data_IF_828056790930
#
_entry.id   IF_828056790930
#
_cell.length_a   1.000
_cell.length_b   1.000
_cell.length_c   1.000
_cell.angle_alpha   90.00
_cell.angle_beta   90.00
_cell.angle_gamma   90.00
#
_symmetry.space_group_name_H-M   'P 1'
#
loop_
_entity.id
_entity.type
_entity.pdbx_description
1 polymer ?
#
# COMPACT_ATOMS: atom_id res chain seq x y z
N UNK A 1 -51.06 -8.46 -34.99
CA UNK A 1 -49.75 -9.55 -34.80
C UNK A 1 -50.32 -10.04 -33.50
N UNK A 2 -50.70 -11.20 -32.73
CA UNK A 2 -50.94 -11.36 -31.61
C UNK A 2 -49.63 -12.12 -30.66
N UNK A 3 -49.59 -11.27 -29.67
CA UNK A 3 -48.31 -11.64 -28.87
C UNK A 3 -48.50 -13.03 -27.91
N UNK A 4 -48.35 -14.23 -28.19
CA UNK A 4 -48.39 -15.38 -27.79
C UNK A 4 -47.51 -14.86 -26.25
N UNK A 5 -48.42 -15.21 -25.43
CA UNK A 5 -47.76 -15.64 -23.86
C UNK A 5 -46.69 -16.58 -24.20
N UNK A 6 -45.11 -16.52 -23.92
CA UNK A 6 -44.58 -17.37 -23.76
C UNK A 6 -44.98 -17.70 -22.23
N UNK A 7 -45.77 -19.00 -22.68
CA UNK A 7 -45.88 -20.09 -21.07
C UNK A 7 -44.53 -20.34 -20.48
N UNK A 8 -44.09 -19.69 -19.68
CA UNK A 8 -43.22 -20.39 -18.76
C UNK A 8 -43.45 -22.04 -18.65
N UNK A 9 -43.08 -22.77 -19.21
CA UNK A 9 -43.08 -24.02 -18.94
C UNK A 9 -41.92 -24.45 -17.53
N UNK A 10 -43.01 -25.21 -16.80
CA UNK A 10 -42.34 -25.38 -15.31
C UNK A 10 -41.33 -26.83 -15.76
N UNK A 11 -39.84 -25.99 -16.09
CA UNK A 11 -38.57 -27.00 -15.54
C UNK A 11 -39.06 -27.46 -14.29
N UNK A 12 -39.23 -28.84 -14.22
CA UNK A 12 -39.32 -29.42 -13.18
C UNK A 12 -38.12 -30.68 -13.39
N UNK A 13 -36.81 -29.90 -13.86
CA UNK A 13 -35.70 -30.88 -13.79
C UNK A 13 -34.51 -29.97 -14.19
N UNK A 14 -33.53 -29.30 -13.32
CA UNK A 14 -33.13 -28.56 -13.87
C UNK A 14 -31.72 -29.22 -12.46
N UNK A 15 -31.27 -30.11 -13.48
CA UNK A 15 -30.01 -30.62 -13.11
C UNK A 15 -28.97 -30.42 -12.63
N UNK A 16 -28.85 -28.96 -12.14
CA UNK A 16 -27.91 -28.23 -11.20
C UNK A 16 -28.66 -28.50 -9.94
N UNK A 17 -29.67 -29.23 -9.64
CA UNK A 17 -29.82 -29.64 -8.33
C UNK A 17 -29.85 -30.76 -8.11
N UNK A 18 -29.72 -32.24 -8.81
CA UNK A 18 -29.41 -33.43 -8.41
C UNK A 18 -27.86 -33.93 -7.51
N UNK A 19 -27.28 -32.88 -7.21
CA UNK A 19 -26.04 -32.70 -6.43
C UNK A 19 -26.41 -33.62 -4.67
N UNK A 20 -25.60 -34.68 -4.46
CA UNK A 20 -25.57 -35.46 -3.54
C UNK A 20 -25.13 -34.46 -2.40
N UNK A 21 -26.14 -33.89 -1.01
CA UNK A 21 -25.60 -33.40 -0.31
C UNK A 21 -24.45 -34.49 0.77
N UNK A 22 -23.24 -34.10 0.50
CA UNK A 22 -21.84 -34.81 1.03
C UNK A 22 -22.16 -34.30 2.69
N UNK A 23 -22.32 -33.59 3.09
CA UNK A 23 -22.14 -33.03 4.27
C UNK A 23 -22.80 -34.04 5.30
N UNK A 24 -24.30 -34.66 4.79
CA UNK A 24 -25.32 -35.78 5.65
C UNK A 24 -24.24 -36.80 5.87
N UNK A 25 -23.10 -37.70 5.55
CA UNK A 25 -22.52 -38.36 5.27
C UNK A 25 -20.93 -38.51 5.95
N UNK A 26 -21.37 -37.38 7.11
CA UNK A 26 -19.98 -37.37 7.43
C UNK A 26 -18.87 -36.52 7.15
N UNK A 27 -17.75 -36.15 7.65
CA UNK A 27 -16.60 -34.79 7.09
C UNK A 27 -16.41 -33.86 7.98
N UNK A 28 -15.41 -32.71 7.62
CA UNK A 28 -15.25 -31.32 7.69
C UNK A 28 -16.97 -30.48 7.78
N UNK A 29 -17.05 -30.25 8.48
CA UNK A 29 -18.23 -29.34 9.03
C UNK A 29 -18.08 -27.96 8.76
N UNK A 30 -18.61 -26.69 8.22
CA UNK A 30 -18.14 -25.40 7.68
C UNK A 30 -18.45 -24.73 9.35
N UNK A 31 -19.25 -25.02 10.27
CA UNK A 31 -19.53 -24.25 11.37
C UNK A 31 -17.66 -24.55 12.01
N UNK A 32 -17.23 -26.14 11.85
CA UNK A 32 -15.98 -26.79 12.75
C UNK A 32 -14.22 -26.00 11.87
N UNK A 33 -14.77 -26.15 10.22
CA UNK A 33 -13.97 -25.47 9.43
C UNK A 33 -13.17 -23.96 10.11
N UNK A 34 -14.41 -23.22 10.14
CA UNK A 34 -14.44 -22.04 10.33
C UNK A 34 -14.52 -21.29 11.60
N UNK A 35 -14.49 -22.25 12.46
CA UNK A 35 -14.34 -22.09 14.18
C UNK A 35 -15.59 -21.12 14.10
N UNK A 36 -16.84 -20.75 13.49
CA UNK A 36 -17.96 -20.09 13.93
C UNK A 36 -18.37 -20.19 15.50
N UNK A 37 -17.70 -21.03 16.43
CA UNK A 37 -18.24 -21.10 17.68
C UNK A 37 -17.45 -20.29 18.47
N UNK A 38 -15.99 -20.03 17.91
CA UNK A 38 -15.49 -18.65 18.39
C UNK A 38 -15.32 -17.19 18.02
N UNK A 39 -15.98 -17.34 16.06
CA UNK A 39 -16.64 -16.05 15.71
C UNK A 39 -17.77 -15.08 16.15
N UNK A 40 -18.64 -16.23 16.54
CA UNK A 40 -20.00 -15.63 16.68
C UNK A 40 -20.50 -15.88 17.88
N UNK A 41 -19.80 -15.70 18.93
CA UNK A 41 -19.78 -15.38 20.38
C UNK A 41 -18.80 -14.77 21.20
N UNK A 42 -18.14 -13.51 20.08
CA UNK A 42 -17.16 -12.88 20.67
C UNK A 42 -18.03 -11.46 20.63
N UNK A 43 -19.16 -11.79 20.39
CA UNK A 43 -19.85 -10.04 20.67
C UNK A 43 -20.52 -9.76 21.67
N UNK A 44 -19.59 -9.24 22.32
CA UNK A 44 -20.20 -8.76 24.45
C UNK A 44 -19.71 -7.05 24.41
N UNK A 45 -21.14 -6.69 24.38
CA UNK A 45 -21.78 -5.66 24.92
C UNK A 45 -21.29 -4.78 26.68
N UNK A 46 -20.87 -4.38 26.12
CA UNK A 46 -20.35 -3.34 27.42
C UNK A 46 -21.44 -2.88 28.35
N UNK A 47 -22.33 -2.10 27.78
CA UNK A 47 -23.12 -1.68 28.21
C UNK A 47 -24.38 -2.37 28.19
N UNK A 48 -24.34 -3.46 28.08
CA UNK A 48 -25.47 -4.60 28.37
C UNK A 48 -25.02 -5.16 29.95
N UNK A 49 -23.61 -5.44 29.86
CA UNK A 49 -22.72 -6.27 31.38
C UNK A 49 -23.53 -4.97 32.81
N UNK A 50 -23.39 -4.19 31.79
CA UNK A 50 -23.63 -2.53 32.67
C UNK A 50 -24.83 -2.66 32.95
N UNK A 51 -25.69 -3.10 32.55
CA UNK A 51 -27.84 -3.45 32.70
C UNK A 51 -28.78 -2.29 31.64
N UNK A 52 -27.45 -1.43 30.53
CA UNK A 52 -28.40 -0.65 30.10
C UNK A 52 -27.62 -0.98 28.73
N UNK A 53 -28.36 -1.87 28.08
CA UNK A 53 -27.93 -2.56 26.35
C UNK A 53 -28.41 -1.39 25.75
N UNK A 54 -27.46 -0.97 24.73
CA UNK A 54 -27.65 -0.09 23.98
C UNK A 54 -27.50 -0.91 22.60
N UNK A 55 -28.41 -0.88 21.17
CA UNK A 55 -28.90 -1.47 20.20
C UNK A 55 -27.22 -1.76 19.14
N UNK A 56 -26.66 -0.19 19.28
CA UNK A 56 -25.95 0.01 18.06
C UNK A 56 -24.44 -0.28 18.42
N UNK A 57 -24.28 -0.48 19.55
CA UNK A 57 -22.97 -1.11 20.44
C UNK A 57 -22.67 -2.70 19.71
N UNK A 58 -23.67 -3.17 19.35
CA UNK A 58 -23.17 -4.22 18.71
C UNK A 58 -22.81 -4.47 17.17
N UNK A 59 -23.35 -3.19 16.44
CA UNK A 59 -22.85 -2.51 15.10
C UNK A 59 -21.72 -2.09 14.96
N UNK A 60 -21.07 -1.45 15.99
CA UNK A 60 -19.62 -0.92 16.63
C UNK A 60 -18.84 -2.04 16.74
N UNK A 61 -19.41 -3.20 17.46
CA UNK A 61 -18.19 -4.09 17.73
C UNK A 61 -17.84 -4.71 16.86
N UNK A 62 -19.19 -5.60 15.75
CA UNK A 62 -19.12 -6.21 14.80
C UNK A 62 -17.94 -5.53 13.49
N UNK A 63 -18.53 -4.11 13.03
CA UNK A 63 -17.29 -3.62 12.59
C UNK A 63 -16.13 -3.24 12.52
N UNK A 64 -15.66 -3.52 14.12
CA UNK A 64 -14.35 -3.40 14.82
C UNK A 64 -13.81 -4.97 14.27
N UNK A 65 -14.27 -5.78 14.36
CA UNK A 65 -14.04 -7.43 14.53
C UNK A 65 -13.85 -7.40 13.21
N UNK A 66 -14.76 -7.29 12.12
CA UNK A 66 -14.66 -7.03 10.67
C UNK A 66 -13.33 -6.61 10.32
N UNK A 67 -12.71 -5.07 10.61
CA UNK A 67 -11.86 -4.70 9.73
C UNK A 67 -10.55 -5.52 10.85
N UNK A 68 -10.64 -5.79 12.08
CA UNK A 68 -9.29 -6.88 12.08
C UNK A 68 -8.96 -8.17 11.79
N UNK A 69 -10.07 -9.07 11.49
CA UNK A 69 -10.03 -10.39 10.67
C UNK A 69 -9.52 -9.65 8.91
N UNK A 70 -9.58 -8.42 8.05
CA UNK A 70 -8.85 -8.08 7.31
C UNK A 70 -7.77 -7.55 7.17
N UNK A 71 -7.77 -6.87 8.62
CA UNK A 71 -5.91 -6.63 8.75
C UNK A 71 -5.11 -7.63 8.91
N UNK A 72 -5.69 -8.74 10.01
CA UNK A 72 -5.18 -9.62 9.89
C UNK A 72 -4.76 -10.70 8.40
N UNK A 73 -6.04 -10.88 7.39
CA UNK A 73 -5.22 -10.84 6.18
C UNK A 73 -4.11 -10.34 5.69
N UNK A 74 -4.80 -8.67 5.55
CA UNK A 74 -3.42 -8.54 5.21
C UNK A 74 -1.90 -8.71 5.54
N UNK A 75 -1.49 -8.83 6.85
CA UNK A 75 -0.42 -8.65 7.73
C UNK A 75 -0.08 -10.20 6.91
N UNK A 76 -1.18 -11.14 6.47
CA UNK A 76 -0.97 -12.63 5.91
C UNK A 76 -0.28 -12.41 4.72
N UNK A 77 -0.59 -11.83 3.79
CA UNK A 77 0.12 -11.31 2.50
C UNK A 77 1.07 -10.75 2.55
N UNK A 78 0.70 -10.00 3.24
CA UNK A 78 2.33 -8.65 3.77
C UNK A 78 3.45 -10.07 4.01
N UNK A 79 3.53 -10.52 5.06
CA UNK A 79 4.60 -11.16 5.37
C UNK A 79 5.20 -12.56 4.39
N UNK A 80 4.05 -13.01 3.61
CA UNK A 80 4.38 -13.77 2.97
C UNK A 80 5.26 -12.95 1.59
N UNK A 81 4.90 -11.90 1.50
CA UNK A 81 5.56 -11.00 0.49
C UNK A 81 6.69 -10.91 0.79
N UNK A 82 7.01 -10.33 1.92
CA UNK A 82 8.59 -10.25 2.60
C UNK A 82 9.38 -11.06 2.51
N UNK A 83 9.04 -12.15 2.77
CA UNK A 83 9.39 -14.00 3.10
C UNK A 83 10.30 -13.86 1.59
N UNK A 84 8.90 -13.95 0.66
CA UNK A 84 9.76 -14.19 -0.90
C UNK A 84 10.79 -13.13 -1.26
N UNK A 85 10.93 -11.45 -0.72
CA UNK A 85 12.23 -10.95 -1.13
C UNK A 85 13.14 -10.83 -0.31
N UNK A 86 13.30 -11.36 1.06
CA UNK A 86 14.08 -12.00 2.12
C UNK A 86 14.73 -12.85 1.80
N UNK A 87 14.21 -14.08 1.32
CA UNK A 87 15.01 -15.53 1.56
C UNK A 87 15.64 -15.30 -0.28
N UNK A 88 15.42 -14.94 -0.95
CA UNK A 88 16.07 -13.96 -2.81
C UNK A 88 14.77 -14.65 -3.15
N UNK A 89 13.86 -15.44 -3.17
CA UNK A 89 13.18 -16.06 -4.34
C UNK A 89 12.43 -15.33 -5.20
N UNK A 90 12.54 -13.63 -4.69
CA UNK A 90 12.26 -12.39 -5.93
C UNK A 90 13.21 -12.72 -6.88
N UNK A 91 14.37 -12.81 -6.56
CA UNK A 91 15.46 -12.96 -8.16
C UNK A 91 15.11 -13.96 -9.25
N UNK A 92 14.02 -15.37 -8.41
CA UNK A 92 13.70 -15.71 -9.78
C UNK A 92 12.43 -15.11 -10.16
N UNK A 93 12.14 -14.15 -11.32
CA UNK A 93 10.96 -13.68 -12.39
C UNK A 93 9.78 -14.65 -12.23
N UNK A 94 9.45 -16.02 -11.97
CA UNK A 94 8.57 -16.19 -11.63
C UNK A 94 7.63 -16.12 -10.86
N UNK A 95 8.30 -15.75 -10.03
CA UNK A 95 7.41 -15.40 -8.66
C UNK A 95 7.04 -13.94 -8.77
N UNK A 96 7.19 -13.31 -9.49
CA UNK A 96 6.49 -11.89 -9.96
C UNK A 96 5.29 -11.88 -9.76
N UNK A 97 4.77 -12.62 -10.84
CA UNK A 97 3.06 -12.76 -10.85
C UNK A 97 2.37 -13.31 -9.30
N UNK A 98 2.92 -13.96 -8.30
CA UNK A 98 2.82 -14.43 -6.69
C UNK A 98 2.79 -13.22 -6.16
N UNK A 99 4.16 -12.26 -6.30
CA UNK A 99 4.44 -10.79 -5.24
C UNK A 99 3.07 -10.06 -5.61
N UNK A 100 2.36 -9.50 -7.35
CA UNK A 100 1.82 -8.95 -7.73
C UNK A 100 0.51 -9.35 -7.21
N UNK A 101 0.25 -10.44 -7.14
CA UNK A 101 -1.30 -10.89 -7.30
C UNK A 101 -1.63 -10.68 -5.50
N UNK A 102 -0.65 -11.15 -4.90
CA UNK A 102 -1.20 -10.75 -2.94
C UNK A 102 -0.75 -9.69 -2.82
N UNK A 103 0.07 -8.52 -3.70
CA UNK A 103 -0.46 -7.09 -3.20
C UNK A 103 -1.35 -6.46 -3.66
N UNK A 104 -1.83 -6.92 -4.62
CA UNK A 104 -3.36 -6.54 -5.53
C UNK A 104 -4.03 -6.82 -4.57
N UNK A 105 -3.82 -8.45 -3.88
CA UNK A 105 -5.25 -8.63 -2.78
C UNK A 105 -5.36 -7.77 -2.14
N UNK A 106 -3.91 -7.37 -1.34
CA UNK A 106 -4.08 -5.95 0.01
C UNK A 106 -4.78 -4.68 -0.99
N UNK A 107 -4.45 -4.37 -1.88
CA UNK A 107 -5.04 -3.05 -2.21
C UNK A 107 -6.55 -3.03 -2.41
N UNK A 108 -7.39 -4.38 -2.53
CA UNK A 108 -8.46 -5.10 -3.04
C UNK A 108 -9.20 -5.19 -1.67
N UNK A 109 -8.70 -5.61 -0.47
CA UNK A 109 -9.06 -5.69 0.78
C UNK A 109 -9.04 -4.26 1.51
N UNK A 110 -7.80 -3.41 1.20
CA UNK A 110 -8.19 -2.00 1.96
C UNK A 110 -8.92 -1.01 1.04
N UNK A 111 -9.59 -1.04 -0.68
CA UNK A 111 -10.84 -0.16 -1.05
C UNK A 111 -12.03 -0.89 -0.33
N UNK A 112 -12.04 -2.32 -0.07
CA UNK A 112 -13.70 -2.96 0.86
C UNK A 112 -13.41 -2.08 2.47
N UNK A 113 -12.56 -1.90 3.10
CA UNK A 113 -12.03 -1.18 4.30
C UNK A 113 -12.13 0.20 3.96
N UNK A 114 -11.74 1.04 3.45
CA UNK A 114 -12.61 2.21 3.07
C UNK A 114 -13.85 2.08 3.06
N UNK A 115 -14.64 1.69 2.12
CA UNK A 115 -16.00 1.65 2.06
C UNK A 115 -17.05 1.15 3.22
N UNK A 116 -16.51 0.31 3.81
CA UNK A 116 -17.02 -0.51 5.07
C UNK A 116 -17.28 0.73 6.28
N UNK A 117 -16.66 1.98 6.28
CA UNK A 117 -17.38 2.84 6.50
C UNK A 117 -18.32 3.08 6.93
N UNK A 118 -19.25 2.77 5.50
CA UNK A 118 -20.52 3.64 5.59
C UNK A 118 -21.25 2.92 6.32
N UNK A 119 -21.30 1.47 6.38
CA UNK A 119 -21.73 0.65 7.36
C UNK A 119 -21.75 1.22 9.18
N UNK A 120 -20.83 1.51 9.56
CA UNK A 120 -20.46 2.43 10.81
C UNK A 120 -21.50 3.43 10.45
N UNK A 121 -21.23 4.04 9.37
CA UNK A 121 -22.06 6.06 9.34
C UNK A 121 -23.69 5.63 9.68
N UNK A 122 -23.87 4.64 9.40
CA UNK A 122 -25.57 4.78 9.83
C UNK A 122 -25.85 4.67 11.17
N UNK A 123 -25.21 4.46 12.36
CA UNK A 123 -25.20 5.05 13.27
C UNK A 123 -25.47 6.17 13.45
N UNK A 124 -25.81 7.04 14.38
CA UNK A 124 -26.20 8.55 14.93
C UNK A 124 -25.02 8.54 15.88
N UNK A 125 -24.47 10.21 15.96
CA UNK A 125 -23.64 10.96 17.07
C UNK A 125 -24.65 10.30 17.90
N UNK A 126 -26.02 10.83 18.37
CA UNK A 126 -26.70 10.68 19.48
C UNK A 126 -26.79 9.11 19.96
N UNK A 127 -26.74 8.08 19.09
CA UNK A 127 -26.56 6.56 19.50
C UNK A 127 -25.71 6.36 20.14
N UNK A 128 -24.52 7.03 19.38
CA UNK A 128 -22.97 6.59 19.14
C UNK A 128 -22.81 6.82 21.00
N UNK A 129 -23.34 8.55 21.83
CA UNK A 129 -22.51 8.51 22.55
C UNK A 129 -23.56 7.74 24.03
N UNK A 130 -24.67 7.26 23.97
CA UNK A 130 -25.43 6.76 24.53
C UNK A 130 -24.90 5.37 25.08
N UNK A 131 -23.55 4.93 24.29
CA UNK A 131 -22.75 3.88 24.94
C UNK A 131 -21.02 4.19 25.11
N UNK A 132 -21.25 5.54 24.27
CA UNK A 132 -19.49 5.75 24.28
C UNK A 132 -18.77 6.10 25.54
N UNK A 133 -19.64 6.16 26.55
CA UNK A 133 -18.59 6.12 28.30
C UNK A 133 -18.62 4.89 28.93
N UNK A 134 -19.04 3.74 28.32
CA UNK A 134 -18.58 2.44 28.45
C UNK A 134 -17.34 2.22 28.09
N UNK A 135 -16.71 2.80 26.88
CA UNK A 135 -15.51 2.32 25.81
C UNK A 135 -14.33 2.89 26.81
N UNK A 136 -14.11 3.99 27.48
CA UNK A 136 -13.35 4.76 27.67
C UNK A 136 -12.41 3.77 29.07
N UNK A 137 -11.17 3.46 28.96
CA UNK A 137 -10.25 4.35 28.22
C UNK A 137 -9.77 3.75 26.96
N UNK A 138 -10.83 2.51 26.16
CA UNK A 138 -10.05 1.92 25.35
C UNK A 138 -10.43 2.87 24.07
N UNK A 139 -9.37 2.31 22.93
CA UNK A 139 -9.26 3.51 21.64
C UNK A 139 -8.96 2.58 20.79
N UNK A 140 -9.11 3.10 19.02
CA UNK A 140 -7.98 2.41 18.40
C UNK A 140 -6.46 2.88 18.10
N UNK A 141 -5.76 3.21 19.09
CA UNK A 141 -4.57 3.26 19.43
C UNK A 141 -4.00 2.02 20.04
N UNK A 142 -5.01 1.19 20.34
CA UNK A 142 -4.71 -0.40 21.04
C UNK A 142 -4.68 -1.16 19.98
N UNK A 143 -5.07 -0.90 18.59
CA UNK A 143 -4.93 -1.90 17.62
C UNK A 143 -3.76 -2.26 17.09
N UNK A 144 -3.04 -3.23 17.79
CA UNK A 144 -1.59 -4.53 17.58
C UNK A 144 -1.44 -4.38 15.85
N UNK A 145 -2.80 -4.57 15.19
CA UNK A 145 -2.64 -5.06 13.62
C UNK A 145 -1.88 -4.04 12.72
N UNK A 146 -3.36 -2.78 13.24
CA UNK A 146 -2.73 -1.88 12.76
C UNK A 146 -1.43 -1.09 12.97
N UNK A 147 -1.01 -1.23 13.55
CA UNK A 147 0.54 -0.72 14.15
C UNK A 147 1.25 -1.96 13.42
N UNK A 148 1.69 -3.20 13.60
CA UNK A 148 2.23 -3.83 12.71
C UNK A 148 2.20 -3.44 11.49
N UNK A 149 1.30 -3.34 10.62
CA UNK A 149 0.64 -3.22 9.43
C UNK A 149 1.26 -1.81 9.05
N UNK A 150 1.37 -0.67 9.66
CA UNK A 150 2.10 0.28 9.66
C UNK A 150 3.50 0.05 9.54
N UNK A 151 4.17 -0.44 10.63
CA UNK A 151 5.82 -0.71 10.43
C UNK A 151 6.28 -1.65 9.49
N UNK A 152 5.49 -3.12 9.20
CA UNK A 152 5.77 -3.51 7.80
C UNK A 152 5.87 -3.03 6.35
N UNK A 153 4.82 -2.06 6.57
CA UNK A 153 4.77 -1.46 5.45
C UNK A 153 6.09 -0.59 5.24
N UNK A 154 6.87 -0.32 5.88
CA UNK A 154 7.18 0.76 6.37
C UNK A 154 7.42 2.40 6.98
N UNK A 155 6.86 2.40 7.84
CA UNK A 155 6.13 3.84 8.51
C UNK A 155 7.27 3.77 9.42
N UNK A 156 8.27 4.76 9.16
CA UNK A 156 9.18 5.25 9.97
C UNK A 156 8.93 5.95 11.02
N UNK A 157 9.54 5.48 12.70
CA UNK A 157 8.92 6.01 14.01
C UNK A 157 9.35 7.53 13.64
N UNK A 158 10.56 7.73 13.65
CA UNK A 158 10.47 9.30 13.74
C UNK A 158 9.89 10.45 12.48
N UNK A 159 8.91 9.89 11.84
CA UNK A 159 7.98 10.84 11.00
C UNK A 159 6.47 10.54 11.43
N UNK A 160 6.08 9.71 12.44
CA UNK A 160 4.90 9.63 13.34
C UNK A 160 4.80 10.50 13.72
N UNK A 161 3.73 11.24 13.80
CA UNK A 161 2.70 12.03 14.68
C UNK A 161 2.85 12.12 16.23
N UNK A 162 3.72 12.60 16.93
CA UNK A 162 4.02 12.59 18.56
C UNK A 162 2.38 12.48 18.97
N UNK A 163 1.93 11.78 20.23
CA UNK A 163 0.79 12.26 20.84
C UNK A 163 1.17 11.63 22.41
N UNK A 164 0.73 12.79 23.38
CA UNK A 164 1.53 13.11 24.87
C UNK A 164 2.87 12.68 24.90
N UNK A 165 4.25 13.32 24.15
CA UNK A 165 5.21 12.89 24.29
C UNK A 165 5.80 11.48 24.41
N UNK A 166 5.26 10.54 23.86
CA UNK A 166 4.87 9.39 24.39
C UNK A 166 5.22 8.40 23.05
N UNK A 167 6.01 7.20 22.83
CA UNK A 167 6.04 6.59 21.95
C UNK A 167 4.25 5.53 21.52
N UNK A 168 4.60 5.13 20.64
CA UNK A 168 3.10 4.89 20.36
C UNK A 168 2.88 3.41 20.90
N UNK A 169 4.08 3.16 20.97
CA UNK A 169 4.61 1.18 21.35
C UNK A 169 4.09 0.99 23.13
N UNK A 170 4.11 2.59 24.05
CA UNK A 170 4.00 2.37 25.53
C UNK A 170 2.47 2.14 26.12
N UNK A 171 1.45 2.06 25.05
CA UNK A 171 0.34 1.62 24.63
C UNK A 171 0.10 -0.25 25.25
N UNK A 172 1.01 -0.29 24.82
CA UNK A 172 1.20 -2.33 24.74
C UNK A 172 2.03 -2.92 25.55
N UNK A 173 2.09 -3.93 26.14
CA UNK A 173 2.44 -4.83 27.26
C UNK A 173 2.76 -5.91 26.63
N UNK A 174 3.54 -6.52 27.46
CA UNK A 174 4.35 -8.21 27.51
C UNK A 174 4.52 -9.10 25.75
N UNK A 175 3.50 -9.94 25.36
CA UNK A 175 3.46 -10.03 23.76
C UNK A 175 3.71 -9.42 22.52
N UNK A 176 2.70 -8.76 22.70
CA UNK A 176 2.11 -7.18 21.84
C UNK A 176 3.36 -6.53 22.00
N UNK A 177 4.26 -6.18 22.82
CA UNK A 177 5.07 -5.33 22.64
C UNK A 177 6.39 -5.81 21.94
N UNK A 178 6.30 -7.34 22.25
CA UNK A 178 7.74 -7.76 22.25
C UNK A 178 7.23 -7.88 20.43
N UNK A 179 6.03 -8.21 20.01
CA UNK A 179 5.85 -8.10 18.72
C UNK A 179 6.10 -7.15 17.88
N UNK A 180 5.59 -5.82 18.07
CA UNK A 180 5.77 -4.30 17.68
C UNK A 180 7.42 -4.16 17.72
N UNK A 181 7.99 -4.59 18.76
CA UNK A 181 9.14 -4.42 18.80
C UNK A 181 10.05 -5.21 17.61
N UNK A 182 9.41 -6.45 17.57
CA UNK A 182 9.92 -7.48 16.25
C UNK A 182 9.45 -6.87 14.86
N UNK A 183 8.53 -5.86 15.15
CA UNK A 183 8.33 -5.77 13.81
C UNK A 183 8.87 -4.34 13.06
N UNK A 184 9.17 -3.70 13.77
CA UNK A 184 10.51 -2.40 14.11
C UNK A 184 11.88 -2.64 13.19
N UNK A 185 12.20 -4.12 13.52
CA UNK A 185 13.41 -4.64 13.51
C UNK A 185 13.63 -5.37 12.28
N UNK A 186 12.78 -6.23 12.27
CA UNK A 186 12.30 -7.07 10.85
C UNK A 186 12.61 -6.26 9.71
N UNK A 187 13.15 -6.48 8.70
CA UNK A 187 13.30 -5.89 7.56
C UNK A 187 11.90 -5.33 6.93
N UNK A 188 11.24 -4.15 5.97
CA UNK A 188 10.14 -3.53 5.97
C UNK A 188 9.94 -3.96 4.60
N UNK A 189 8.82 -3.94 4.47
CA UNK A 189 8.31 -4.01 2.26
C UNK A 189 8.89 -2.93 1.51
N UNK A 190 9.28 -1.71 2.45
CA UNK A 190 10.30 -0.72 1.57
C UNK A 190 11.45 -0.92 1.67
N UNK A 191 12.37 -1.63 2.67
CA UNK A 191 13.38 -1.94 2.53
C UNK A 191 13.85 -3.28 1.64
N UNK A 192 13.12 -4.05 1.51
CA UNK A 192 12.98 -4.98 0.86
C UNK A 192 12.64 -4.48 -0.62
N UNK A 193 11.89 -3.96 -1.19
CA UNK A 193 11.83 -3.54 -2.61
C UNK A 193 12.99 -2.26 -2.85
N UNK A 194 13.40 -1.33 -1.88
CA UNK A 194 14.58 -0.98 -2.15
C UNK A 194 15.51 -1.79 -2.60
N UNK A 195 16.23 -2.54 -1.66
CA UNK A 195 17.30 -3.77 -2.32
C UNK A 195 17.12 -4.55 -3.47
N UNK A 196 15.83 -4.50 -3.44
CA UNK A 196 15.21 -5.05 -5.23
C UNK A 196 15.58 -3.99 -6.44
N UNK A 197 14.86 -3.01 -5.89
CA UNK A 197 15.25 -2.00 -7.22
C UNK A 197 16.53 -1.09 -7.48
N UNK A 198 17.16 -1.56 -6.34
CA UNK A 198 19.38 -1.07 -6.69
C UNK A 198 19.41 -2.59 -7.17
N UNK A 199 19.04 -3.68 -8.08
CA UNK A 199 19.18 -4.88 -8.69
C UNK A 199 18.74 -4.54 -10.12
N UNK A 200 18.18 -3.70 -10.31
CA UNK A 200 17.44 -3.13 -11.19
C UNK A 200 18.10 -3.12 -12.87
N UNK A 201 18.02 -4.24 -13.81
CA UNK A 201 19.35 -4.27 -14.83
C UNK A 201 18.88 -3.22 -15.54
N UNK A 202 20.40 -2.80 -15.63
CA UNK A 202 20.87 -1.74 -17.04
C UNK A 202 21.28 -0.21 -15.90
N UNK A 203 21.22 -0.75 -14.34
CA UNK A 203 21.56 0.95 -14.05
C UNK A 203 23.20 0.51 -13.90
N UNK A 204 23.88 -0.60 -14.52
CA UNK A 204 25.62 -0.98 -14.68
C UNK A 204 25.95 -0.04 -15.49
N UNK A 205 26.93 0.83 -14.99
CA UNK A 205 27.88 1.68 -15.64
C UNK A 205 28.86 0.75 -16.76
N UNK A 206 29.01 -0.26 -17.03
CA UNK A 206 29.90 -1.36 -18.25
C UNK A 206 28.69 -1.49 -18.74
N UNK A 207 27.31 -1.77 -18.43
CA UNK A 207 26.68 -2.25 -19.16
C UNK A 207 25.69 -0.95 -20.11
N UNK A 208 24.20 -1.24 -19.62
CA UNK A 208 23.84 -0.12 -20.56
C UNK A 208 23.94 2.00 -19.91
N UNK A 209 24.14 1.80 -18.93
CA UNK A 209 24.88 3.13 -18.01
C UNK A 209 23.21 3.59 -18.41
N UNK A 210 22.04 3.12 -17.47
CA UNK A 210 20.68 3.84 -17.64
C UNK A 210 20.98 5.81 -17.52
N UNK A 211 21.50 5.49 -16.07
CA UNK A 211 21.66 7.11 -15.16
C UNK A 211 23.07 7.98 -15.96
N UNK A 212 23.89 7.55 -16.77
CA UNK A 212 24.71 8.46 -17.08
C UNK A 212 24.42 9.11 -18.93
N UNK A 213 23.69 7.66 -19.92
CA UNK A 213 23.13 8.59 -20.56
C UNK A 213 21.97 8.84 -20.76
N UNK A 214 20.74 9.22 -19.15
CA UNK A 214 19.97 9.67 -19.08
C UNK A 214 20.14 11.30 -18.79
N UNK A 215 21.37 11.07 -17.69
CA UNK A 215 21.97 12.73 -17.50
C UNK A 215 22.03 13.53 -19.00
N UNK A 216 22.68 12.78 -19.76
CA UNK A 216 23.49 13.72 -21.28
C UNK A 216 21.83 14.03 -22.34
N UNK A 217 20.71 12.80 -22.39
CA UNK A 217 19.83 13.47 -23.13
C UNK A 217 19.17 14.54 -22.45
N UNK A 218 19.00 14.22 -21.05
CA UNK A 218 18.46 15.67 -20.43
C UNK A 218 18.92 17.04 -20.84
N UNK A 219 20.12 17.12 -20.74
CA UNK A 219 20.95 18.13 -20.99
C UNK A 219 20.85 18.50 -22.12
N UNK A 220 21.15 17.61 -23.11
CA UNK A 220 20.81 17.63 -24.37
C UNK A 220 19.74 18.66 -24.82
N UNK A 221 18.38 17.55 -24.16
CA UNK A 221 17.34 17.93 -24.22
C UNK A 221 16.80 19.65 -24.20
N UNK A 222 17.36 19.82 -22.70
CA UNK A 222 17.05 21.51 -21.93
C UNK A 222 17.80 22.09 -22.82
N UNK A 223 19.20 22.46 -23.81
CA UNK A 223 19.52 23.18 -24.40
C UNK A 223 18.83 23.61 -25.84
N UNK A 224 18.06 22.24 -26.87
CA UNK A 224 17.16 22.19 -27.65
C UNK A 224 15.76 23.30 -26.84
N UNK A 225 15.62 22.81 -25.89
CA UNK A 225 14.31 23.59 -25.97
C UNK A 225 14.43 25.11 -25.32
N UNK A 226 15.97 25.37 -24.33
CA UNK A 226 16.49 26.55 -24.76
C UNK A 226 16.28 27.75 -25.76
N UNK A 227 16.62 26.83 -26.57
CA UNK A 227 17.61 27.37 -28.15
C UNK A 227 16.18 27.51 -28.90
N UNK A 228 14.74 26.82 -28.23
CA UNK A 228 13.70 26.70 -29.15
C UNK A 228 12.85 28.17 -28.63
N UNK A 229 12.79 28.45 -27.12
CA UNK A 229 12.14 29.69 -26.36
C UNK A 229 13.42 31.01 -26.99
N UNK A 230 14.57 30.64 -26.80
CA UNK A 230 15.10 32.03 -27.66
C UNK A 230 14.86 32.49 -28.71
N UNK A 231 14.80 31.72 -29.92
CA UNK A 231 14.42 32.02 -31.24
C UNK A 231 13.11 32.70 -30.96
N UNK A 232 11.95 32.67 -30.22
CA UNK A 232 10.90 33.48 -30.22
C UNK A 232 10.82 35.15 -29.94
N UNK A 233 10.10 35.39 -31.17
CA UNK A 233 10.53 37.40 -30.70
C UNK A 233 10.67 37.31 -29.32
N UNK A 234 10.45 38.92 -28.63
CA UNK A 234 10.42 39.33 -27.71
C UNK A 234 8.96 39.85 -27.48
N UNK A 235 8.73 39.31 -25.76
CA UNK A 235 7.52 39.53 -25.93
C UNK A 235 6.94 39.07 -24.33
N UNK A 236 6.26 39.74 -23.36
CA UNK A 236 5.65 38.82 -22.26
C UNK A 236 5.78 37.34 -22.21
N UNK A 237 5.42 37.07 -23.30
CA UNK A 237 5.05 35.21 -22.76
C UNK A 237 6.08 34.53 -23.42
N UNK A 238 7.92 35.20 -23.75
CA UNK A 238 8.81 34.56 -24.08
C UNK A 238 9.50 34.79 -22.42
N UNK A 239 9.09 36.25 -22.06
CA UNK A 239 9.60 36.04 -20.37
C UNK A 239 9.25 34.84 -19.60
N UNK A 240 7.54 34.69 -19.94
CA UNK A 240 6.89 33.92 -19.11
C UNK A 240 7.78 32.13 -19.69
N UNK A 241 7.59 32.25 -20.18
CA UNK A 241 8.50 30.66 -21.09
C UNK A 241 9.80 30.61 -20.60
N UNK A 242 10.81 31.46 -20.57
CA UNK A 242 11.82 31.52 -19.83
C UNK A 242 11.73 31.71 -18.53
N UNK A 243 10.84 31.51 -17.58
CA UNK A 243 11.08 31.86 -16.29
C UNK A 243 10.70 30.25 -15.96
N UNK A 244 9.46 29.82 -16.71
CA UNK A 244 9.31 28.13 -16.57
C UNK A 244 9.94 27.26 -17.06
N UNK A 245 11.08 27.73 -17.79
CA UNK A 245 11.83 26.75 -18.54
C UNK A 245 13.27 27.04 -17.23
N UNK A 246 13.10 27.99 -17.02
CA UNK A 246 14.29 27.57 -15.88
C UNK A 246 14.28 26.88 -14.49
N UNK A 247 12.68 27.26 -14.42
CA UNK A 247 12.21 26.04 -12.61
C UNK A 247 12.12 24.94 -13.60
N UNK A 248 12.01 24.39 -14.46
CA UNK A 248 12.05 23.01 -14.94
C UNK A 248 13.20 22.59 -15.04
N UNK A 249 14.09 23.28 -15.91
CA UNK A 249 15.72 23.25 -15.66
C UNK A 249 16.40 22.76 -13.96
N UNK A 250 15.70 23.47 -13.65
CA UNK A 250 16.17 23.53 -12.11
C UNK A 250 15.90 22.03 -11.47
N UNK A 251 14.21 22.01 -11.54
CA UNK A 251 13.87 20.74 -10.89
C UNK A 251 14.74 19.16 -11.60
N UNK A 252 14.67 19.26 -12.89
CA UNK A 252 15.41 17.74 -13.45
C UNK A 252 16.67 17.80 -13.36
N UNK A 253 17.40 19.10 -13.48
CA UNK A 253 18.82 18.68 -12.94
C UNK A 253 18.97 18.44 -11.60
N UNK A 254 18.32 18.70 -10.47
CA UNK A 254 18.39 18.28 -9.46
C UNK A 254 18.20 16.55 -9.02
N UNK A 255 17.60 15.81 -9.96
CA UNK A 255 17.42 14.42 -10.42
C UNK A 255 19.04 14.31 -10.12
N UNK A 256 19.70 14.98 -10.40
CA UNK A 256 20.72 14.31 -10.56
C UNK A 256 22.01 14.58 -9.38
N UNK A 257 21.66 15.21 -8.46
CA UNK A 257 22.71 15.68 -7.38
C UNK A 257 22.14 14.61 -6.02
N UNK A 258 23.07 13.85 -6.38
CA UNK A 258 23.61 12.80 -4.63
C UNK A 258 23.08 13.18 -3.46
N UNK A 259 24.61 14.63 -3.36
CA UNK A 259 24.23 15.28 -2.34
C UNK A 259 22.94 15.90 -1.93
N UNK A 260 22.04 16.44 -2.74
CA UNK A 260 20.78 16.91 -2.78
C UNK A 260 19.81 15.83 -2.30
N UNK A 261 20.08 14.64 -2.77
CA UNK A 261 18.98 13.27 -2.81
C UNK A 261 19.36 13.01 -0.92
N UNK A 262 20.86 12.53 -1.19
CA UNK A 262 20.67 12.59 0.47
C UNK A 262 20.46 13.39 2.03
N UNK A 263 20.66 14.41 1.70
CA UNK A 263 20.23 15.40 2.48
C UNK A 263 18.28 15.32 2.35
N UNK A 264 17.60 15.20 1.35
CA UNK A 264 15.57 15.00 1.71
C UNK A 264 16.11 13.45 2.20
N UNK A 265 16.85 12.87 2.02
CA UNK A 265 16.24 11.42 3.50
C UNK A 265 16.74 11.57 4.67
N UNK A 266 18.08 12.53 4.83
CA UNK A 266 17.90 12.64 6.03
C UNK A 266 16.77 13.18 6.49
N UNK A 267 16.19 14.03 6.17
CA UNK A 267 15.22 14.81 6.47
C UNK A 267 13.61 14.04 5.99
N UNK A 268 13.74 12.67 5.59
CA UNK A 268 13.12 11.86 5.76
C UNK A 268 11.43 13.03 4.71
N UNK A 269 12.07 13.20 3.53
CA UNK A 269 11.47 14.09 2.53
C UNK A 269 11.80 12.89 1.41
N UNK A 270 12.76 12.03 1.39
CA UNK A 270 12.89 11.32 0.39
C UNK A 270 12.74 9.55 1.26
N UNK A 271 12.28 8.70 1.19
CA UNK A 271 12.70 7.56 1.31
C UNK A 271 13.46 5.83 1.05
N UNK A 272 13.53 6.13 -0.67
CA UNK A 272 14.14 5.16 -1.18
C UNK A 272 15.92 5.87 -1.27
N UNK A 273 16.66 5.18 -1.19
CA UNK A 273 18.41 4.81 -1.72
C UNK A 273 18.15 5.89 -3.29
N UNK A 274 19.48 6.86 -3.80
CA UNK A 274 19.28 7.37 -4.71
C UNK A 274 19.92 6.17 -5.87
N UNK A 275 20.06 4.99 -5.49
CA UNK A 275 20.28 3.31 -6.39
C UNK A 275 19.18 2.89 -7.05
N UNK A 276 18.21 2.98 -5.47
CA UNK A 276 16.67 2.47 -5.79
C UNK A 276 15.86 3.38 -6.68
N UNK A 277 15.84 4.91 -6.26
CA UNK A 277 15.66 5.75 -7.34
C UNK A 277 15.51 5.69 -8.86
N UNK A 278 16.95 5.34 -9.04
CA UNK A 278 17.16 5.08 -10.61
C UNK A 278 16.73 4.19 -11.14
N UNK A 279 16.37 2.84 -10.27
CA UNK A 279 16.28 1.71 -10.67
C UNK A 279 14.19 1.61 -10.79
N UNK A 280 14.01 2.45 -9.78
CA UNK A 280 11.97 2.63 -10.23
C UNK A 280 12.13 3.65 -11.67
N UNK A 281 12.80 4.57 -11.80
CA UNK A 281 13.08 5.38 -12.89
C UNK A 281 13.19 4.51 -14.30
N UNK A 282 14.11 3.46 -13.97
CA UNK A 282 14.59 2.33 -15.64
C UNK A 282 13.26 1.79 -15.79
N UNK A 283 12.47 1.28 -14.39
CA UNK A 283 11.00 0.44 -14.77
C UNK A 283 10.13 0.83 -15.17
N UNK A 284 10.51 2.51 -14.68
CA UNK A 284 8.60 3.29 -15.16
C UNK A 284 9.12 4.00 -16.97
N UNK A 285 10.01 4.38 -17.10
CA UNK A 285 10.68 4.78 -18.52
C UNK A 285 10.66 3.19 -19.44
N UNK A 286 10.64 2.02 -19.27
CA UNK A 286 10.87 0.89 -19.90
C UNK A 286 9.80 -0.19 -19.90
N UNK A 287 8.81 0.25 -18.72
CA UNK A 287 7.82 -0.75 -18.52
C UNK A 287 6.96 -1.51 -19.88
N UNK A 288 7.24 -1.02 -21.00
CA UNK A 288 6.58 -2.00 -21.84
C UNK A 288 7.63 -3.24 -22.06
N UNK A 289 8.78 -3.35 -21.85
CA UNK A 289 9.69 -4.00 -22.35
C UNK A 289 9.44 -5.69 -21.28
N UNK A 290 9.44 -6.83 -21.94
CA UNK A 290 8.70 -7.54 -21.31
C UNK A 290 8.80 -7.99 -19.36
N UNK A 291 10.47 -7.79 -19.04
CA UNK A 291 10.77 -8.11 -18.15
C UNK A 291 11.07 -6.88 -16.92
N UNK A 292 10.33 -5.73 -17.07
CA UNK A 292 9.68 -5.18 -16.67
C UNK A 292 8.25 -4.60 -16.81
N UNK A 293 7.60 -5.30 -17.17
CA UNK A 293 6.35 -5.05 -17.50
C UNK A 293 5.15 -5.46 -16.19
N UNK A 294 5.61 -6.56 -15.55
CA UNK A 294 4.96 -6.88 -13.87
C UNK A 294 5.58 -6.02 -12.74
N UNK A 295 7.12 -5.52 -12.84
CA UNK A 295 7.72 -4.89 -11.99
C UNK A 295 7.19 -3.26 -12.28
N UNK A 296 6.68 -3.07 -13.19
CA UNK A 296 5.94 -1.73 -13.24
C UNK A 296 4.38 -1.52 -12.23
N UNK A 297 3.49 -2.92 -12.86
CA UNK A 297 2.83 -3.21 -11.62
C UNK A 297 2.44 -2.96 -10.21
N UNK A 298 3.88 -3.59 -9.92
CA UNK A 298 4.26 -3.77 -8.46
C UNK A 298 4.36 -2.51 -7.77
N UNK A 299 4.99 -1.63 -8.53
CA UNK A 299 5.43 -0.37 -8.09
C UNK A 299 4.19 0.88 -8.47
N UNK A 300 3.14 0.20 -9.11
CA UNK A 300 2.25 1.13 -9.32
C UNK A 300 1.25 0.33 -7.86
N UNK A 301 0.99 -0.53 -7.86
CA UNK A 301 0.33 -0.93 -6.51
C UNK A 301 1.09 -0.74 -5.07
N UNK A 302 2.01 -0.82 -5.33
CA UNK A 302 2.65 -0.38 -3.71
C UNK A 302 1.98 1.47 -3.48
N UNK A 303 2.13 2.45 -4.93
CA UNK A 303 1.49 3.16 -4.49
C UNK A 303 0.02 3.27 -4.39
N UNK A 304 -0.60 2.33 -4.62
CA UNK A 304 -1.90 2.11 -4.55
C UNK A 304 -2.08 1.71 -2.54
N UNK A 305 -1.78 1.28 -2.73
CA UNK A 305 -1.43 0.94 -0.90
C UNK A 305 -1.87 1.88 0.22
N UNK A 306 -0.36 3.09 -0.51
CA UNK A 306 -0.54 4.05 -0.12
C UNK A 306 -1.86 4.99 0.05
N UNK A 307 -2.04 5.29 -1.25
CA UNK A 307 -3.46 6.24 -1.73
C UNK A 307 -4.50 5.44 -0.60
N UNK A 308 -4.54 3.90 -0.44
CA UNK A 308 -5.75 3.70 -0.24
C UNK A 308 -6.07 3.61 1.60
N UNK A 309 -4.46 3.20 2.33
CA UNK A 309 -4.08 4.27 3.73
C UNK A 309 -4.82 5.19 3.76
N UNK A 310 -3.95 6.26 3.01
CA UNK A 310 -4.49 7.37 3.51
C UNK A 310 -6.13 7.64 3.11
N UNK A 311 -6.75 7.12 2.31
CA UNK A 311 -8.03 7.14 1.93
C UNK A 311 -8.71 6.69 3.26
N UNK A 312 -8.46 5.36 3.91
CA UNK A 312 -8.67 4.92 4.68
C UNK A 312 -8.66 5.56 6.32
N UNK A 313 -7.55 6.63 6.37
CA UNK A 313 -7.54 7.34 7.43
C UNK A 313 -8.18 8.68 7.63
N UNK A 314 -8.92 9.21 6.23
CA UNK A 314 -9.27 10.14 5.88
C UNK A 314 -10.92 9.72 6.00
N UNK A 315 -11.62 8.90 5.74
CA UNK A 315 -12.95 7.98 6.01
C UNK A 315 -13.11 8.20 7.53
N UNK A 316 -11.60 7.40 8.06
CA UNK A 316 -11.93 7.38 9.78
C UNK A 316 -12.05 8.60 10.12
N UNK A 317 -11.43 10.13 9.77
CA UNK A 317 -11.83 11.11 10.25
C UNK A 317 -13.20 12.02 9.63
N UNK A 318 -13.18 11.91 8.86
CA UNK A 318 -15.00 12.55 8.40
C UNK A 318 -15.90 11.55 9.65
N UNK A 319 -15.60 10.24 9.73
CA UNK A 319 -16.49 9.41 10.37
C UNK A 319 -16.58 10.25 11.57
N UNK A 320 -15.21 10.03 12.60
CA UNK A 320 -14.91 10.95 13.95
C UNK A 320 -15.43 12.09 14.02
N UNK A 321 -15.22 12.88 13.04
CA UNK A 321 -15.62 14.52 13.23
C UNK A 321 -17.15 14.57 13.45
N UNK A 322 -18.14 13.36 12.39
CA UNK A 322 -19.27 13.11 12.59
C UNK A 322 -20.25 13.09 14.21
N UNK A 323 -19.23 11.89 14.82
CA UNK A 323 -19.32 11.17 15.29
C UNK A 323 -19.30 11.80 17.47
N UNK A 324 -17.79 12.63 17.33
CA UNK A 324 -17.55 13.44 18.13
C UNK A 324 -17.12 14.73 18.28
N UNK A 325 -17.33 15.59 17.04
CA UNK A 325 -16.76 17.09 16.27
C UNK A 325 -15.91 17.09 17.34
N UNK A 326 -15.06 18.15 17.95
CA UNK A 326 -14.25 18.76 18.54
C UNK A 326 -14.09 18.05 19.68
N UNK A 327 -14.48 16.74 20.47
CA UNK A 327 -14.52 16.57 21.49
C UNK A 327 -13.53 15.83 21.97
N UNK A 328 -12.46 15.41 22.93
CA UNK A 328 -11.21 14.49 23.12
C UNK A 328 -12.04 13.12 22.88
N UNK A 329 -10.95 12.41 22.51
CA UNK A 329 -10.89 11.03 21.80
C UNK A 329 -11.11 10.14 23.57
N UNK A 330 -11.88 8.88 23.69
CA UNK A 330 -11.22 8.39 24.84
C UNK A 330 -9.93 7.92 25.24
N UNK A 331 -9.26 7.45 23.63
CA UNK A 331 -7.38 7.14 23.98
C UNK A 331 -6.71 8.30 24.76
N UNK A 332 -7.21 9.57 25.06
CA UNK A 332 -6.67 10.62 25.71
C UNK A 332 -6.32 11.75 24.25
N UNK A 333 -6.82 11.39 22.99
CA UNK A 333 -6.05 12.08 22.12
C UNK A 333 -7.19 13.57 21.79
N UNK A 334 -6.64 14.66 21.32
CA UNK A 334 -7.44 15.98 20.67
C UNK A 334 -8.61 15.11 19.63
N UNK A 335 -8.57 14.08 19.22
CA UNK A 335 -9.62 13.40 18.66
C UNK A 335 -9.39 13.53 17.26
N UNK A 336 -10.14 14.48 16.55
CA UNK A 336 -10.73 14.81 15.57
C UNK A 336 -9.61 15.72 14.91
N UNK A 337 -8.65 16.38 15.81
CA UNK A 337 -7.39 17.25 14.79
C UNK A 337 -6.11 16.21 15.27
N UNK A 338 -5.89 14.87 15.85
CA UNK A 338 -4.76 14.30 15.61
C UNK A 338 -4.84 13.37 14.68
N UNK A 339 -6.54 12.47 14.65
CA UNK A 339 -6.34 11.77 13.24
C UNK A 339 -6.14 12.38 12.05
N UNK A 340 -6.71 14.26 11.85
CA UNK A 340 -6.15 14.99 10.54
C UNK A 340 -4.36 14.98 10.34
N UNK A 341 -4.11 15.16 11.68
CA UNK A 341 -1.99 15.09 11.27
C UNK A 341 -1.71 13.67 10.93
N UNK A 342 -2.64 12.64 10.81
CA UNK A 342 -1.98 11.61 10.39
C UNK A 342 -2.49 11.62 8.93
N UNK A 343 -3.52 11.90 8.19
CA UNK A 343 -3.35 11.90 6.93
C UNK A 343 -2.32 13.08 6.23
N UNK A 344 -1.15 12.67 6.07
CA UNK A 344 -0.41 13.72 6.04
C UNK A 344 0.78 12.68 4.99
N UNK A 345 1.58 12.93 3.76
CA UNK A 345 3.11 12.21 3.48
C UNK A 345 3.73 11.79 4.27
N UNK A 346 3.78 11.96 5.63
CA UNK A 346 4.79 11.03 6.67
C UNK A 346 4.79 9.93 7.05
N UNK A 347 3.13 9.58 6.58
CA UNK A 347 2.57 8.28 6.99
C UNK A 347 2.69 7.94 5.18
N UNK A 348 2.99 8.16 4.27
CA UNK A 348 2.96 7.77 3.20
C UNK A 348 4.19 7.08 2.43
N UNK A 349 4.64 5.75 2.59
CA UNK A 349 5.94 5.03 2.50
C UNK A 349 6.66 5.10 1.18
N UNK A 350 5.96 5.20 0.31
CA UNK A 350 6.69 4.93 -1.29
C UNK A 350 6.16 6.24 -2.04
N UNK A 351 6.26 7.77 -0.79
CA UNK A 351 6.34 8.77 -1.78
C UNK A 351 6.71 9.22 -2.78
N UNK A 352 7.96 8.81 -2.71
CA UNK A 352 9.26 8.84 -3.63
C UNK A 352 8.96 8.35 -5.17
N UNK A 353 7.60 7.20 -5.35
CA UNK A 353 7.71 6.47 -6.64
C UNK A 353 6.05 7.56 -6.85
N UNK A 354 5.35 8.61 -6.29
CA UNK A 354 4.66 9.58 -6.59
C UNK A 354 5.59 10.50 -7.41
N UNK A 355 6.53 11.02 -6.74
CA UNK A 355 7.22 12.31 -6.95
C UNK A 355 8.26 11.85 -8.41
N UNK A 356 8.65 10.64 -8.72
CA UNK A 356 8.92 10.25 -9.64
C UNK A 356 8.36 11.07 -10.94
N UNK A 357 7.36 11.17 -10.77
CA UNK A 357 6.26 11.79 -11.82
C UNK A 357 6.95 13.39 -12.14
N UNK A 358 7.52 14.24 -11.12
CA UNK A 358 7.81 15.40 -11.20
C UNK A 358 9.45 15.01 -12.38
N UNK A 359 9.84 14.26 -12.49
CA UNK A 359 10.93 13.61 -13.65
C UNK A 359 11.00 13.58 -15.45
N UNK A 360 9.61 13.24 -15.26
CA UNK A 360 9.11 12.76 -16.53
C UNK A 360 9.41 13.50 -17.42
N UNK A 361 10.16 12.94 -18.92
CA UNK A 361 10.80 14.07 -20.09
C UNK A 361 10.03 13.36 -21.35
N UNK A 362 9.91 14.24 -21.85
CA UNK A 362 9.79 13.56 -23.62
C UNK A 362 10.10 12.81 -23.96
N UNK A 363 9.41 11.45 -24.42
CA UNK A 363 9.90 10.25 -24.68
C UNK A 363 11.50 10.16 -25.43
N UNK A 364 11.37 11.04 -26.75
CA UNK A 364 12.48 11.26 -26.93
C UNK A 364 13.80 11.42 -26.32
N UNK A 365 14.09 12.26 -25.56
CA UNK A 365 15.12 12.31 -24.35
C UNK A 365 15.08 10.98 -23.59
N UNK A 366 13.92 9.88 -23.34
CA UNK A 366 14.47 9.12 -22.77
C UNK A 366 16.06 7.52 -23.52
N UNK A 367 16.79 7.51 -22.88
CA UNK A 367 17.83 6.84 -23.62
C UNK A 367 17.33 5.73 -24.37
N UNK A 368 17.79 5.26 -25.69
CA UNK A 368 17.36 4.27 -26.80
C UNK A 368 18.17 2.97 -26.12
N UNK A 369 17.26 1.72 -26.33
CA UNK A 369 17.82 0.32 -26.15
C UNK A 369 18.51 -0.01 -27.04
N UNK A 370 19.94 -0.56 -27.41
CA UNK A 370 20.14 -0.96 -28.38
C UNK A 370 19.82 -2.82 -28.25
N UNK A 371 19.94 -3.65 -29.98
CA UNK A 371 19.37 -4.73 -29.82
C UNK A 371 19.88 -6.02 -28.62
N UNK A 372 20.96 -5.54 -28.29
CA UNK A 372 21.61 -6.51 -27.20
C UNK A 372 20.84 -6.34 -26.26
N UNK A 373 20.67 -5.11 -25.82
CA UNK A 373 19.72 -4.59 -24.17
C UNK A 373 18.56 -5.17 -24.17
N UNK A 374 17.80 -4.81 -25.70
CA UNK A 374 16.70 -5.44 -25.58
C UNK A 374 16.13 -6.54 -25.28
N UNK A 375 17.23 -7.56 -26.44
CA UNK A 375 17.48 -9.16 -25.99
C UNK A 375 17.57 -9.88 -24.46
N UNK A 376 18.57 -9.17 -23.43
CA UNK A 376 18.59 -9.59 -22.39
C UNK A 376 17.15 -8.90 -21.61
N UNK A 377 16.29 -7.79 -21.86
CA UNK A 377 15.33 -7.89 -20.96
C UNK A 377 14.04 -8.59 -21.97
N UNK A 378 13.89 -9.75 -22.56
CA UNK A 378 13.03 -10.53 -23.07
C UNK A 378 13.78 -11.73 -22.62
N UNK A 379 14.60 -12.10 -21.93
CA UNK A 379 15.36 -13.19 -21.74
C UNK A 379 15.27 -13.43 -20.14
N UNK A 380 14.10 -13.76 -19.80
CA UNK A 380 14.22 -14.18 -17.93
C UNK A 380 15.36 -15.09 -17.78
N UNK A 381 15.81 -14.79 -16.63
CA UNK A 381 17.28 -15.54 -16.52
C UNK A 381 16.13 -16.68 -15.06
N UNK A 382 16.53 -17.94 -15.77
CA UNK A 382 16.19 -18.87 -14.61
C UNK A 382 17.36 -19.22 -13.36
N UNK A 383 16.96 -18.92 -12.69
CA UNK A 383 17.28 -19.75 -11.96
C UNK A 383 16.87 -20.81 -10.94
N UNK A 384 17.28 -22.34 -11.45
CA UNK A 384 16.67 -23.24 -10.89
C UNK A 384 16.85 -24.02 -9.70
N UNK A 385 15.92 -23.88 -8.66
CA UNK A 385 16.01 -23.84 -7.40
C UNK A 385 15.62 -25.18 -7.14
N UNK A 386 14.96 -26.19 -8.09
CA UNK A 386 14.14 -27.47 -7.88
C UNK A 386 14.77 -28.36 -6.95
N UNK A 387 15.67 -28.06 -6.42
CA UNK A 387 16.78 -29.90 -6.03
C UNK A 387 17.13 -29.77 -4.32
N UNK A 388 16.42 -28.65 -3.41
CA UNK A 388 16.46 -29.06 -2.15
C UNK A 388 15.47 -29.53 -1.79
N UNK A 389 14.84 -30.75 -2.17
CA UNK A 389 14.00 -31.93 -1.29
C UNK A 389 15.03 -31.96 0.00
N UNK A 390 14.04 -31.30 0.67
CA UNK A 390 14.12 -32.27 2.71
C UNK A 390 13.74 -33.50 2.23
N UNK A 391 14.71 -34.73 2.19
CA UNK A 391 14.84 -35.72 2.79
C UNK A 391 16.09 -36.30 3.72
N UNK A 392 15.31 -35.89 4.93
CA UNK A 392 16.25 -36.87 5.93
C UNK A 392 15.04 -36.70 6.99
N UNK A 393 14.71 -37.70 6.79
CA UNK A 393 14.01 -38.19 8.20
C UNK A 393 14.61 -39.95 7.85
N UNK A 394 15.18 -39.76 9.10
CA UNK A 394 15.65 -40.98 10.11
C UNK A 394 15.87 -40.75 11.54
#
# INVERSE_FOLDING_TARGET
YNFKKLTLEDEKDDKSQEGINKASKGGLVYGEYLQLNKILNAQELQSEKKGNKIHDEHLFIVTHQAYELWFKQILWEMDSVRVIFQNGHVRDERNMLKVITRINRISMILKLLVEQFSVLETMTALDFFDFRYYLSPASGFQSLQFRLLENKIGVPQSLRVPYNRRHYRDIFKGQDYELLLKSEQEPTLLQLVEAWLERTPGLEAEGFDFWGEFEVNVLNGLEEEFALVQAKPESEEKDDLLSEFQKQKDVLLSLFDEKRHEHLLSKGERRLSYKALKGALMIYFYREEPRFQVPFQLLTSLMDIDVLMTKWRYNHVCMVHRMIGSKAGTGGSSGYQYLRSTVSDRYKVFVDLFNLSTFLVPRHWIPKMNPSIHKFLYTAECCDSSYFSSDDSD
#
